data_IF_218485417439
#
_entry.id   IF_218485417439
#
_cell.length_a   1.000
_cell.length_b   1.000
_cell.length_c   1.000
_cell.angle_alpha   90.00
_cell.angle_beta   90.00
_cell.angle_gamma   90.00
#
_symmetry.space_group_name_H-M   'P 1'
#
loop_
_entity.id
_entity.type
_entity.pdbx_description
1 polymer ?
#
# COMPACT_ATOMS: atom_id res chain seq x y z
N UNK A 1 -28.25 16.32 61.49
CA UNK A 1 -28.29 15.69 60.38
C UNK A 1 -28.70 16.25 58.95
N UNK A 2 -28.38 17.78 58.62
CA UNK A 2 -28.61 18.05 57.72
C UNK A 2 -27.19 18.31 56.53
N UNK A 3 -26.12 18.32 57.47
CA UNK A 3 -24.64 18.69 56.56
C UNK A 3 -24.61 17.45 55.68
N UNK A 4 -24.74 16.10 56.16
CA UNK A 4 -24.71 14.73 55.17
C UNK A 4 -25.45 14.87 54.03
N UNK A 5 -26.74 15.14 54.26
CA UNK A 5 -27.30 15.47 52.88
C UNK A 5 -27.06 16.24 51.83
N UNK A 6 -26.67 17.36 52.38
CA UNK A 6 -26.29 18.97 51.23
C UNK A 6 -24.73 18.09 50.36
N UNK A 7 -23.99 17.65 51.41
CA UNK A 7 -22.98 17.19 50.97
C UNK A 7 -22.81 16.09 49.90
N UNK A 8 -23.71 14.92 49.97
CA UNK A 8 -24.12 13.83 49.29
C UNK A 8 -24.71 14.73 48.14
N UNK A 9 -25.66 15.69 47.55
CA UNK A 9 -26.38 16.07 46.87
C UNK A 9 -25.51 16.76 46.19
N UNK A 10 -24.58 17.75 46.45
CA UNK A 10 -23.09 18.47 46.00
C UNK A 10 -22.35 17.17 45.28
N UNK A 11 -21.93 16.30 45.82
CA UNK A 11 -21.22 15.42 45.54
C UNK A 11 -21.45 14.30 44.03
N UNK A 12 -22.74 14.30 44.29
CA UNK A 12 -23.76 13.94 43.17
C UNK A 12 -23.70 14.75 42.21
N UNK A 13 -23.88 15.46 42.33
CA UNK A 13 -24.04 16.84 41.27
C UNK A 13 -22.95 16.61 40.60
N UNK A 14 -21.64 17.06 41.13
CA UNK A 14 -19.88 17.12 40.87
C UNK A 14 -19.86 15.91 39.69
N UNK A 15 -20.12 14.58 40.36
CA UNK A 15 -20.41 13.32 39.39
C UNK A 15 -20.85 13.16 38.08
N UNK A 16 -22.21 14.08 38.23
CA UNK A 16 -22.92 14.50 36.98
C UNK A 16 -22.33 14.99 35.81
N UNK A 17 -21.29 16.51 36.40
CA UNK A 17 -20.78 16.98 35.41
C UNK A 17 -19.71 16.22 35.02
N UNK A 18 -18.77 15.45 35.85
CA UNK A 18 -17.90 14.77 35.46
C UNK A 18 -18.37 13.50 34.40
N UNK A 19 -19.36 12.84 35.05
CA UNK A 19 -20.27 12.66 33.62
C UNK A 19 -20.33 12.87 32.16
N UNK A 20 -20.29 14.23 32.09
CA UNK A 20 -21.17 14.90 31.19
C UNK A 20 -19.51 15.42 30.00
N UNK A 21 -18.32 15.38 30.95
CA UNK A 21 -17.01 16.06 30.34
C UNK A 21 -15.82 14.59 29.30
N UNK A 22 -16.53 13.57 29.40
CA UNK A 22 -16.01 12.68 28.69
C UNK A 22 -16.71 12.40 27.24
N UNK A 23 -17.32 13.19 26.80
CA UNK A 23 -17.67 13.17 25.26
C UNK A 23 -16.22 13.07 24.65
N UNK A 24 -15.95 12.34 24.28
CA UNK A 24 -14.70 11.83 23.04
C UNK A 24 -15.00 13.17 22.19
N UNK A 25 -14.76 14.15 21.65
CA UNK A 25 -14.90 14.43 20.59
C UNK A 25 -13.76 13.58 19.55
N UNK A 26 -14.53 12.82 18.93
CA UNK A 26 -13.93 11.79 17.62
C UNK A 26 -13.34 12.82 16.64
N UNK A 27 -11.89 12.79 16.83
CA UNK A 27 -11.25 13.61 15.92
C UNK A 27 -11.85 13.60 14.55
N UNK A 28 -12.48 14.25 13.81
CA UNK A 28 -12.80 14.11 12.43
C UNK A 28 -11.73 13.93 11.45
N UNK A 29 -11.64 12.96 10.41
CA UNK A 29 -10.72 12.85 9.39
C UNK A 29 -11.10 14.48 8.83
N UNK A 30 -9.74 14.62 8.62
CA UNK A 30 -9.49 16.07 7.42
C UNK A 30 -10.23 15.57 5.98
N UNK A 31 -10.84 16.73 5.15
CA UNK A 31 -10.51 16.55 3.93
C UNK A 31 -9.24 16.19 3.32
N UNK A 32 -8.91 15.27 2.09
CA UNK A 32 -8.03 14.99 1.61
C UNK A 32 -7.23 15.25 0.34
N UNK A 33 -6.03 15.85 0.26
CA UNK A 33 -5.80 16.11 -0.99
C UNK A 33 -4.87 14.43 -1.67
N UNK A 34 -5.57 13.93 -2.44
CA UNK A 34 -5.32 12.60 -3.30
C UNK A 34 -4.44 12.84 -3.81
N UNK A 35 -3.27 13.82 -4.22
CA UNK A 35 -2.20 14.03 -4.67
C UNK A 35 -1.18 14.08 -4.17
N UNK A 36 -1.51 14.16 -2.92
CA UNK A 36 -0.13 14.99 -2.16
C UNK A 36 0.42 13.17 -1.39
N UNK A 37 1.21 12.71 -1.82
CA UNK A 37 1.67 11.52 -1.42
C UNK A 37 1.89 11.55 0.46
N UNK A 38 2.51 12.53 0.69
CA UNK A 38 2.62 13.00 1.91
C UNK A 38 1.60 12.88 3.02
N UNK A 39 0.93 13.89 2.43
CA UNK A 39 -0.73 14.23 3.42
C UNK A 39 -1.09 13.15 3.28
N UNK A 40 -1.66 12.04 2.28
CA UNK A 40 -2.34 10.84 2.43
C UNK A 40 -1.58 10.01 2.97
N UNK A 41 -0.32 9.69 3.15
CA UNK A 41 0.77 8.86 4.14
C UNK A 41 -0.21 9.30 5.53
N UNK A 42 -0.23 10.78 5.75
CA UNK A 42 -0.12 11.40 7.21
C UNK A 42 -1.46 10.97 7.85
N UNK A 43 -2.57 10.83 6.98
CA UNK A 43 -3.46 10.73 7.19
C UNK A 43 -3.88 9.37 7.14
N UNK A 44 -3.51 8.40 6.42
CA UNK A 44 -3.61 6.83 6.73
C UNK A 44 -3.18 6.31 8.10
N UNK A 45 -1.77 6.97 8.38
CA UNK A 45 -0.89 6.82 10.19
C UNK A 45 -2.00 6.71 10.91
N UNK A 46 -2.58 8.06 11.17
CA UNK A 46 -3.32 8.88 12.08
C UNK A 46 -4.58 8.04 12.15
N UNK A 47 -5.26 7.75 11.04
CA UNK A 47 -6.89 7.33 11.09
C UNK A 47 -6.86 6.08 10.83
N UNK A 48 -6.14 5.31 9.74
CA UNK A 48 -6.57 3.96 9.46
C UNK A 48 -5.15 3.34 10.13
N UNK A 49 -4.22 3.22 9.82
CA UNK A 49 -3.10 1.83 9.80
C UNK A 49 -1.69 3.03 10.27
N UNK A 50 -1.21 2.84 11.65
CA UNK A 50 -0.11 3.74 12.12
C UNK A 50 1.16 3.28 11.92
N UNK A 51 1.12 1.71 11.24
CA UNK A 51 2.39 1.37 10.61
C UNK A 51 2.92 1.52 8.89
N UNK A 52 1.31 2.10 8.47
CA UNK A 52 1.75 2.56 7.20
C UNK A 52 3.19 3.20 6.30
N UNK A 53 3.87 2.63 5.77
CA UNK A 53 5.34 2.83 5.39
C UNK A 53 5.29 3.69 4.18
N UNK A 54 4.09 3.68 3.34
CA UNK A 54 3.56 4.53 2.31
C UNK A 54 2.11 4.62 2.15
N UNK A 55 1.84 5.80 1.00
CA UNK A 55 0.52 5.48 0.91
C UNK A 55 0.34 6.29 -0.15
N UNK A 56 -0.32 6.27 -1.55
CA UNK A 56 -1.35 7.04 -2.84
C UNK A 56 -2.38 7.42 -3.00
N UNK A 57 -3.09 8.17 -3.20
CA UNK A 57 -4.51 8.22 -3.76
C UNK A 57 -4.48 8.48 -4.79
N UNK A 58 -5.41 7.89 -5.39
CA UNK A 58 -5.83 7.37 -6.71
C UNK A 58 -7.30 6.82 -6.77
N UNK A 59 -7.56 6.69 -8.54
CA UNK A 59 -9.05 6.15 -8.97
C UNK A 59 -8.38 4.86 -9.67
N UNK A 60 -8.89 4.09 -8.11
CA UNK A 60 -8.67 2.56 -8.90
C UNK A 60 -9.73 1.63 -9.65
N UNK A 61 -10.47 2.37 -9.72
CA UNK A 61 -11.69 1.47 -10.33
C UNK A 61 -12.56 2.69 -11.01
N UNK A 62 -13.39 2.20 -12.02
CA UNK A 62 -14.09 2.39 -13.07
C UNK A 62 -15.29 3.02 -12.78
N UNK A 63 -15.59 3.37 -11.96
CA UNK A 63 -16.45 4.28 -11.11
C UNK A 63 -15.94 5.97 -10.84
N UNK A 64 -14.79 5.75 -11.25
CA UNK A 64 -13.70 7.07 -11.16
C UNK A 64 -13.73 7.77 -9.64
N UNK A 65 -14.09 6.46 -8.73
CA UNK A 65 -14.01 7.26 -7.49
C UNK A 65 -12.17 7.11 -6.60
N UNK A 66 -12.11 7.97 -5.52
CA UNK A 66 -11.07 8.31 -5.14
C UNK A 66 -10.64 7.40 -4.35
N UNK A 67 -9.51 6.34 -4.18
CA UNK A 67 -9.06 5.44 -3.02
C UNK A 67 -7.78 5.82 -2.70
N UNK A 68 -7.19 5.47 -1.39
CA UNK A 68 -6.16 4.85 -0.81
C UNK A 68 -5.53 3.99 -0.75
N UNK A 69 -4.39 3.59 -1.87
CA UNK A 69 -3.64 2.92 -1.72
C UNK A 69 -2.70 2.81 -0.44
N UNK A 70 -2.63 1.76 0.40
CA UNK A 70 -1.79 2.18 1.23
C UNK A 70 -0.61 0.54 1.78
N UNK A 71 0.61 0.57 1.95
CA UNK A 71 1.72 -0.15 1.77
C UNK A 71 2.39 -0.29 3.45
N UNK A 72 2.32 -1.70 3.73
CA UNK A 72 2.90 -2.26 5.31
C UNK A 72 4.09 -2.96 5.12
N UNK A 73 5.36 -3.15 5.79
CA UNK A 73 6.06 -3.76 5.36
C UNK A 73 6.07 -4.82 7.31
N UNK A 74 6.03 -5.93 6.74
CA UNK A 74 6.03 -7.42 7.57
C UNK A 74 6.90 -7.97 7.92
N UNK A 75 8.16 -7.86 8.64
CA UNK A 75 9.83 -8.36 9.36
C UNK A 75 9.52 -9.25 10.52
N UNK A 76 8.94 -10.04 10.73
CA UNK A 76 8.88 -10.66 12.14
C UNK A 76 9.90 -12.04 11.41
N UNK A 77 9.83 -13.20 12.40
CA UNK A 77 10.49 -14.12 12.29
C UNK A 77 10.19 -15.50 11.30
N UNK A 78 8.14 -15.21 11.07
CA UNK A 78 7.57 -16.23 10.30
C UNK A 78 7.25 -15.58 9.08
N UNK A 79 7.12 -13.84 9.44
CA UNK A 79 6.85 -13.21 7.82
C UNK A 79 7.79 -12.14 7.54
N UNK A 80 7.99 -12.31 6.35
CA UNK A 80 8.34 -10.97 5.65
C UNK A 80 8.03 -10.60 3.89
N UNK A 81 8.03 -9.01 4.03
CA UNK A 81 7.23 -8.68 3.08
C UNK A 81 6.59 -7.45 2.93
N UNK A 82 6.21 -7.00 1.52
CA UNK A 82 5.23 -6.10 2.09
C UNK A 82 3.39 -6.80 1.40
N UNK A 83 2.14 -5.87 1.72
CA UNK A 83 0.96 -5.93 1.65
C UNK A 83 0.42 -4.77 1.29
N UNK A 84 -0.06 -4.90 0.31
CA UNK A 84 -1.16 -3.53 -0.31
C UNK A 84 -2.33 -3.50 0.35
N UNK A 85 -2.92 -2.49 0.28
CA UNK A 85 -4.49 -2.31 1.34
C UNK A 85 -4.75 -0.94 0.23
N UNK A 86 -6.30 -1.43 -0.23
CA UNK A 86 -6.83 0.21 -0.54
C UNK A 86 -8.07 0.49 0.03
N UNK A 87 -8.00 1.16 0.16
CA UNK A 87 -9.14 1.81 1.27
C UNK A 87 -10.03 2.89 0.25
N UNK A 88 -11.10 3.08 0.96
CA UNK A 88 -12.18 4.17 0.68
C UNK A 88 -13.00 4.88 1.74
N UNK A 89 -12.71 6.42 1.90
CA UNK A 89 -13.47 7.08 2.90
C UNK A 89 -14.65 7.26 2.69
N UNK A 90 -15.76 6.96 3.87
CA UNK A 90 -17.09 7.00 3.90
C UNK A 90 -17.00 7.40 5.44
N UNK A 91 -17.79 8.93 5.18
CA UNK A 91 -18.27 9.97 6.32
C UNK A 91 -16.29 9.73 7.24
N UNK A 92 -16.58 9.16 8.62
CA UNK A 92 -15.28 9.64 9.34
C UNK A 92 -14.54 8.24 9.51
N UNK A 93 -14.77 7.22 8.42
CA UNK A 93 -13.81 6.43 8.66
C UNK A 93 -13.12 5.69 7.14
N UNK A 94 -12.51 4.45 7.63
CA UNK A 94 -12.00 4.27 5.91
C UNK A 94 -12.30 2.66 6.25
N UNK A 95 -12.78 2.21 4.62
CA UNK A 95 -13.61 0.62 4.45
C UNK A 95 -12.59 0.28 3.25
N UNK A 96 -12.00 -0.97 4.22
CA UNK A 96 -11.43 -1.96 3.35
C UNK A 96 -11.42 -2.42 2.07
N UNK A 97 -11.42 -2.34 1.16
CA UNK A 97 -12.01 -3.03 -0.37
C UNK A 97 -11.43 -3.67 -1.03
N UNK A 98 -9.86 -3.68 -1.12
CA UNK A 98 -9.30 -4.99 -1.43
C UNK A 98 -7.69 -5.03 -0.33
N UNK A 99 -7.10 -5.88 -0.24
CA UNK A 99 -5.93 -6.20 0.51
C UNK A 99 -5.00 -7.37 -0.70
N UNK A 100 -4.06 -7.25 -0.86
CA UNK A 100 -3.07 -8.11 -1.64
C UNK A 100 -2.53 -9.39 -0.66
N UNK A 101 -2.03 -10.42 -0.84
CA UNK A 101 -1.44 -10.88 -0.38
C UNK A 101 -0.02 -10.56 0.22
N UNK A 102 0.96 -11.60 1.16
CA UNK A 102 1.88 -10.65 1.10
C UNK A 102 2.80 -11.35 -0.04
N UNK A 103 3.43 -9.68 0.04
CA UNK A 103 4.46 -10.08 -1.59
C UNK A 103 5.46 -9.62 -1.04
N UNK A 104 6.62 -10.42 -2.17
CA UNK A 104 8.36 -10.30 -1.60
C UNK A 104 8.45 -9.06 -2.08
N UNK A 105 9.15 -8.08 -0.97
CA UNK A 105 9.81 -6.96 -1.06
C UNK A 105 9.85 -5.94 0.24
N UNK A 106 10.45 -4.54 0.30
CA UNK A 106 10.40 -4.14 1.20
C UNK A 106 10.49 -2.65 0.77
N UNK A 107 9.62 -1.49 1.19
CA UNK A 107 9.38 -0.06 1.11
C UNK A 107 10.59 0.36 0.71
N UNK A 108 11.73 0.08 1.77
CA UNK A 108 13.33 0.80 1.44
C UNK A 108 13.80 0.90 0.31
N UNK A 109 13.90 2.02 -0.19
CA UNK A 109 14.86 2.17 -1.55
C UNK A 109 13.58 1.85 -2.45
N UNK A 110 12.30 1.58 -2.27
CA UNK A 110 11.62 1.48 -3.46
C UNK A 110 11.00 2.55 -4.56
N UNK A 111 10.39 2.10 -5.13
CA UNK A 111 9.47 3.02 -5.88
C UNK A 111 8.22 2.55 -5.55
N UNK A 112 7.20 3.57 -5.44
CA UNK A 112 6.23 3.33 -5.17
C UNK A 112 4.97 4.41 -6.07
N UNK A 113 4.24 4.39 -6.99
CA UNK A 113 3.30 5.07 -7.78
C UNK A 113 1.70 4.42 -8.04
N UNK A 114 1.12 5.37 -8.61
CA UNK A 114 0.25 5.28 -9.42
C UNK A 114 0.51 5.25 -10.70
N UNK A 115 0.05 4.30 -11.95
CA UNK A 115 0.27 4.57 -13.48
C UNK A 115 -1.18 4.13 -13.70
N UNK A 116 -1.33 4.89 -14.96
CA UNK A 116 -2.69 4.56 -15.95
C UNK A 116 -2.04 3.67 -17.24
N UNK A 117 -2.69 2.45 -16.95
CA UNK A 117 -2.48 1.58 -18.79
C UNK A 117 -3.03 2.48 -19.92
N UNK A 118 -2.80 2.50 -21.40
CA UNK A 118 -3.51 3.40 -22.08
C UNK A 118 -4.76 2.56 -22.09
N UNK A 119 -5.00 1.01 -22.09
CA UNK A 119 -6.52 0.62 -22.13
C UNK A 119 -7.31 0.97 -21.46
N UNK A 120 -6.98 1.30 -19.79
CA UNK A 120 -7.30 1.29 -18.74
C UNK A 120 -8.14 2.77 -18.66
N UNK A 121 -9.28 2.72 -18.19
CA UNK A 121 -10.12 4.19 -17.48
C UNK A 121 -9.63 4.38 -15.98
N UNK A 122 -8.70 3.59 -15.04
CA UNK A 122 -8.29 3.50 -13.82
C UNK A 122 -6.74 3.72 -13.90
N UNK A 123 -6.64 3.94 -12.38
CA UNK A 123 -5.24 3.88 -12.20
C UNK A 123 -4.91 2.42 -11.37
N UNK A 124 -3.66 2.05 -12.11
CA UNK A 124 -3.01 0.87 -11.01
C UNK A 124 -2.01 0.98 -9.73
N UNK A 125 -1.62 0.39 -8.87
CA UNK A 125 -0.79 0.68 -8.07
C UNK A 125 0.62 -0.35 -8.46
N UNK A 126 1.60 0.53 -8.64
CA UNK A 126 2.83 0.09 -9.37
C UNK A 126 3.88 -0.01 -8.03
N UNK A 127 4.66 -1.07 -8.14
CA UNK A 127 6.13 -1.24 -6.98
C UNK A 127 6.86 -1.56 -7.62
N UNK A 128 8.02 -1.13 -7.40
CA UNK A 128 9.41 -1.99 -7.64
C UNK A 128 10.23 -1.54 -7.16
N UNK A 129 11.29 -2.56 -6.24
CA UNK A 129 12.40 -2.47 -5.63
C UNK A 129 13.21 -1.89 -5.82
N UNK A 130 13.49 -1.53 -7.01
CA UNK A 130 14.84 -0.52 -7.66
C UNK A 130 15.80 -1.59 -7.40
N UNK A 131 16.29 -2.26 -6.91
CA UNK A 131 17.75 -3.24 -6.72
C UNK A 131 17.78 -3.67 -5.18
N UNK A 132 17.60 -3.04 -4.20
CA UNK A 132 17.88 -3.74 -3.10
C UNK A 132 16.90 -4.51 -2.28
N UNK A 133 17.04 -6.15 -2.44
CA UNK A 133 16.37 -6.66 -1.39
C UNK A 133 17.09 -7.18 -0.78
N UNK A 134 17.58 -7.25 1.28
CA UNK A 134 18.38 -7.48 1.74
C UNK A 134 18.82 -8.89 2.14
N UNK A 135 19.60 -9.71 1.25
CA UNK A 135 19.65 -10.81 1.34
C UNK A 135 20.06 -11.73 0.17
N UNK A 136 19.55 -10.60 -0.92
CA UNK A 136 19.80 -11.17 -2.47
C UNK A 136 20.97 -10.72 -2.64
N UNK A 137 21.85 -11.30 -3.29
CA UNK A 137 23.31 -11.28 -3.64
C UNK A 137 23.45 -10.09 -4.52
N UNK A 138 22.68 -9.07 -4.41
CA UNK A 138 22.89 -7.96 -5.19
C UNK A 138 22.24 -8.26 -7.18
N UNK A 139 21.37 -8.38 -7.25
CA UNK A 139 20.67 -9.01 -8.50
C UNK A 139 19.20 -8.73 -8.95
N UNK A 140 18.43 -8.70 -7.55
CA UNK A 140 17.42 -9.15 -7.76
C UNK A 140 16.37 -7.80 -7.70
N UNK A 141 15.00 -7.56 -8.30
CA UNK A 141 14.58 -6.55 -8.67
C UNK A 141 13.17 -7.21 -8.63
N UNK A 142 12.20 -7.01 -7.69
CA UNK A 142 10.35 -7.51 -7.54
C UNK A 142 9.91 -6.34 -8.13
N UNK A 143 8.79 -6.55 -8.92
CA UNK A 143 7.89 -5.66 -9.84
C UNK A 143 6.44 -5.65 -9.83
N UNK A 144 5.46 -5.26 -9.60
CA UNK A 144 4.18 -5.52 -8.93
C UNK A 144 3.45 -4.16 -10.06
N UNK A 145 2.42 -5.19 -10.80
CA UNK A 145 1.13 -4.09 -10.86
C UNK A 145 -0.21 -4.30 -10.12
N UNK A 146 -0.64 -4.17 -9.45
CA UNK A 146 -1.56 -3.97 -8.42
C UNK A 146 -3.30 -3.65 -9.00
N UNK A 147 -3.75 -3.75 -9.23
CA UNK A 147 -5.20 -4.12 -10.31
C UNK A 147 -6.44 -4.04 -9.38
N UNK A 148 -7.33 -2.78 -8.89
CA UNK A 148 -7.93 -3.11 -7.56
C UNK A 148 -9.53 -3.31 -7.74
N UNK A 149 -9.37 -3.09 -9.36
CA UNK A 149 -10.86 -3.33 -9.86
C UNK A 149 -10.69 -5.18 -9.95
N UNK A 150 -9.59 -5.49 -10.54
CA UNK A 150 -9.63 -6.83 -10.58
C UNK A 150 -9.06 -7.31 -9.72
N UNK A 151 -8.97 -7.26 -8.67
CA UNK A 151 -8.05 -7.98 -7.43
C UNK A 151 -7.23 -8.91 -8.03
N UNK A 152 -6.33 -8.28 -8.87
CA UNK A 152 -5.05 -9.10 -9.27
C UNK A 152 -4.17 -8.34 -8.77
N UNK A 153 -3.07 -8.96 -8.35
CA UNK A 153 -1.46 -8.39 -8.87
C UNK A 153 -0.82 -9.28 -9.98
N UNK A 154 -0.13 -8.26 -10.78
CA UNK A 154 0.60 -8.72 -11.83
C UNK A 154 2.20 -8.67 -11.21
N UNK A 155 2.90 -9.45 -11.58
CA UNK A 155 4.73 -9.31 -11.01
C UNK A 155 5.08 -10.08 -12.39
N UNK A 156 6.65 -9.04 -12.06
CA UNK A 156 7.52 -9.69 -12.78
C UNK A 156 9.13 -9.30 -11.85
N UNK A 157 10.17 -10.20 -12.31
CA UNK A 157 11.08 -10.86 -11.55
C UNK A 157 12.02 -10.21 -12.18
N UNK A 158 13.20 -9.36 -11.86
CA UNK A 158 14.28 -9.37 -12.55
C UNK A 158 15.78 -9.99 -11.47
N UNK A 159 16.24 -10.78 -12.35
CA UNK A 159 17.80 -11.55 -11.88
C UNK A 159 18.93 -11.07 -12.90
N UNK A 160 19.57 -10.35 -12.22
CA UNK A 160 21.23 -10.12 -12.74
C UNK A 160 21.74 -11.02 -11.83
N UNK A 161 22.38 -12.08 -12.49
CA UNK A 161 23.53 -13.01 -12.20
C UNK A 161 24.94 -12.20 -12.92
N UNK A 162 25.18 -11.46 -13.80
CA UNK A 162 26.61 -10.93 -14.39
C UNK A 162 25.59 -9.72 -15.48
N UNK A 163 26.71 -8.93 -15.62
CA UNK A 163 26.18 -8.05 -16.80
C UNK A 163 25.84 -8.61 -18.15
N UNK A 164 26.58 -10.06 -18.30
CA UNK A 164 26.27 -10.53 -19.44
C UNK A 164 24.40 -11.84 -19.14
N UNK A 165 24.08 -11.99 -17.95
CA UNK A 165 23.02 -13.24 -17.51
C UNK A 165 21.86 -11.75 -16.95
N UNK A 166 21.40 -11.18 -17.44
CA UNK A 166 19.84 -10.76 -17.03
C UNK A 166 18.87 -11.26 -17.52
N UNK A 167 17.90 -11.65 -16.82
CA UNK A 167 16.83 -12.59 -16.85
C UNK A 167 15.47 -12.11 -16.28
N UNK A 168 14.31 -11.68 -17.19
CA UNK A 168 13.60 -11.29 -16.45
C UNK A 168 12.08 -12.15 -16.96
N UNK A 169 11.80 -12.31 -15.53
CA UNK A 169 10.19 -13.42 -15.85
C UNK A 169 8.79 -12.40 -15.49
N UNK A 170 8.29 -12.76 -16.10
CA UNK A 170 6.65 -12.32 -15.69
C UNK A 170 5.74 -13.35 -15.64
N UNK A 171 5.22 -13.24 -14.69
CA UNK A 171 4.00 -14.13 -13.93
C UNK A 171 2.85 -14.45 -15.16
N UNK A 172 2.51 -15.91 -15.07
CA UNK A 172 1.88 -16.43 -16.00
C UNK A 172 0.13 -15.77 -16.12
N UNK A 173 -0.12 -15.28 -14.97
CA UNK A 173 -1.69 -14.16 -15.41
C UNK A 173 -1.31 -13.22 -15.66
N UNK A 174 -0.36 -12.53 -16.33
CA UNK A 174 -0.06 -11.38 -17.33
C UNK A 174 -0.08 -11.53 -18.93
N UNK A 175 -1.58 -12.15 -19.03
CA UNK A 175 -1.50 -12.18 -20.17
C UNK A 175 -1.76 -11.33 -21.47
N UNK A 176 -2.41 -9.75 -20.96
CA UNK A 176 -2.77 -8.64 -21.78
C UNK A 176 -0.81 -8.03 -21.90
N UNK A 177 -0.76 -7.93 -23.73
CA UNK A 177 0.30 -7.61 -24.24
C UNK A 177 0.41 -5.99 -23.69
N UNK A 178 -0.31 -5.23 -23.45
CA UNK A 178 0.36 -4.27 -22.35
C UNK A 178 0.95 -4.15 -21.12
N UNK A 179 0.48 -4.89 -20.68
CA UNK A 179 1.16 -5.20 -19.15
C UNK A 179 2.37 -5.70 -19.43
N UNK A 180 3.01 -6.89 -19.98
CA UNK A 180 3.86 -7.50 -20.44
C UNK A 180 4.81 -6.22 -21.16
N UNK A 181 4.39 -5.65 -22.03
CA UNK A 181 5.24 -4.78 -22.69
C UNK A 181 5.41 -3.76 -21.85
N UNK A 182 4.49 -3.32 -20.42
CA UNK A 182 4.60 -1.87 -19.29
C UNK A 182 5.73 -2.85 -18.40
N UNK A 183 6.28 -4.22 -18.38
CA UNK A 183 7.37 -4.73 -17.14
C UNK A 183 8.53 -4.66 -18.40
N UNK A 184 8.08 -5.43 -19.69
CA UNK A 184 9.81 -5.05 -20.48
C UNK A 184 10.51 -4.31 -20.86
N UNK A 185 9.81 -3.04 -20.59
CA UNK A 185 10.03 -1.64 -20.83
C UNK A 185 10.48 -0.98 -19.71
N UNK A 186 9.88 -0.80 -18.93
CA UNK A 186 10.00 -0.73 -17.82
C UNK A 186 11.99 -0.99 -17.20
N UNK A 187 11.67 -2.17 -17.38
CA UNK A 187 13.49 -3.01 -16.94
C UNK A 187 14.26 -2.84 -18.31
N UNK A 188 13.96 -2.76 -19.25
CA UNK A 188 14.87 -2.67 -20.95
C UNK A 188 15.46 -1.14 -20.44
N UNK A 189 14.76 -0.42 -20.00
CA UNK A 189 15.47 0.93 -20.12
C UNK A 189 17.08 1.08 -19.24
N UNK A 190 17.11 0.23 -18.49
CA UNK A 190 17.78 0.04 -17.45
C UNK A 190 18.99 -1.46 -17.93
N UNK A 191 18.31 -2.26 -18.64
CA UNK A 191 18.95 -3.77 -18.87
C UNK A 191 18.56 -3.76 -20.29
N UNK A 192 19.19 -2.94 -21.23
CA UNK A 192 18.70 -3.41 -22.66
C UNK A 192 19.09 -4.92 -22.97
N UNK A 193 20.19 -5.70 -22.61
CA UNK A 193 20.33 -6.88 -23.27
C UNK A 193 19.55 -7.81 -21.93
N UNK A 194 18.55 -7.68 -21.11
CA UNK A 194 17.69 -8.97 -20.85
C UNK A 194 17.11 -9.73 -21.62
N UNK A 195 16.87 -10.48 -20.92
CA UNK A 195 16.04 -11.75 -21.75
C UNK A 195 15.20 -12.18 -21.14
N UNK A 196 14.08 -13.00 -21.95
CA UNK A 196 12.47 -12.89 -20.77
C UNK A 196 12.87 -14.24 -20.92
N UNK A 197 13.02 -14.94 -19.68
CA UNK A 197 12.20 -16.36 -19.28
C UNK A 197 10.42 -16.84 -18.97
N UNK A 198 10.41 -18.02 -19.11
CA UNK A 198 9.01 -19.00 -18.88
C UNK A 198 9.51 -18.92 -17.55
N UNK A 199 10.25 -19.20 -16.61
CA UNK A 199 10.03 -20.27 -15.55
C UNK A 199 10.76 -18.71 -14.49
N UNK A 200 10.49 -18.67 -13.17
CA UNK A 200 10.93 -18.09 -12.22
C UNK A 200 12.01 -18.19 -11.76
N UNK A 201 13.20 -17.50 -11.54
CA UNK A 201 14.38 -17.70 -11.18
C UNK A 201 14.56 -17.24 -9.79
N UNK A 202 14.49 -18.40 -8.54
CA UNK A 202 14.92 -18.89 -7.22
C UNK A 202 16.15 -18.40 -6.84
N UNK A 203 16.76 -17.62 -6.32
CA UNK A 203 18.07 -17.72 -5.53
C UNK A 203 18.21 -18.56 -4.28
N UNK A 204 18.49 -19.53 -3.92
CA UNK A 204 18.83 -19.70 -2.78
C UNK A 204 20.05 -19.17 -1.59
#
# INVERSE_FOLDING_TARGET
>A
MSLNKIFKSVLLFLLALAALSCSDKQEKIPAINYESKKEVLDVVKKYCNSKAAIAVGGMFDERGKQYIAYGVEYENSEEWGIKFSFVEKSGEDFNLIYETDLLEGSFKESLVDKIKLVSDQYDLLYYNSQGYFMGSGGGEVFSYLIDMEKKQVYYAHLVVESAAAIFLYISDNTESKELVNFFTLSFKKDYPGLQIVSDDIILD
#
